data_IF_841723578033
#
_entry.id   IF_841723578033
#
_cell.length_a   1.000
_cell.length_b   1.000
_cell.length_c   1.000
_cell.angle_alpha   90.00
_cell.angle_beta   90.00
_cell.angle_gamma   90.00
#
_symmetry.space_group_name_H-M   'P 1'
#
loop_
_entity.id
_entity.type
_entity.pdbx_description
1 polymer ?
#
# COMPACT_ATOMS: atom_id res chain seq x y z
N UNK A 1 -28.16 -15.36 6.86
CA UNK A 1 -28.06 -13.72 7.44
C UNK A 1 -28.00 -12.70 6.42
N UNK A 2 -28.27 -11.50 6.02
CA UNK A 2 -27.83 -10.53 5.05
C UNK A 2 -26.26 -9.99 5.63
N UNK A 3 -25.87 -10.16 4.47
CA UNK A 3 -24.01 -9.61 5.08
C UNK A 3 -23.43 -8.69 4.04
N UNK A 4 -23.11 -7.74 4.72
CA UNK A 4 -22.75 -6.33 3.81
C UNK A 4 -21.58 -6.59 3.11
N UNK A 5 -21.98 -6.35 2.00
CA UNK A 5 -20.62 -6.75 0.76
C UNK A 5 -19.16 -5.77 1.14
N UNK A 6 -17.95 -6.52 1.28
CA UNK A 6 -16.41 -5.63 1.64
C UNK A 6 -16.98 -4.46 0.60
N UNK A 7 -17.04 -4.98 -0.76
CA UNK A 7 -16.97 -3.71 -1.68
C UNK A 7 -17.78 -2.91 -1.39
N UNK A 8 -19.10 -2.99 -1.33
CA UNK A 8 -19.98 -1.40 -0.86
C UNK A 8 -19.65 -0.87 0.54
N UNK A 9 -18.94 -1.50 1.20
CA UNK A 9 -18.27 -0.75 2.68
C UNK A 9 -17.24 -0.22 2.11
N UNK A 10 -16.49 -0.59 1.75
CA UNK A 10 -15.03 0.03 1.33
C UNK A 10 -15.62 1.91 0.49
N UNK A 11 -16.55 1.21 -0.72
CA UNK A 11 -17.17 2.55 -1.57
C UNK A 11 -17.71 3.37 -0.34
N UNK A 12 -18.69 3.04 0.25
CA UNK A 12 -18.97 4.13 1.25
C UNK A 12 -18.37 4.29 2.29
N UNK A 13 -16.84 3.97 2.97
CA UNK A 13 -15.95 4.68 3.51
C UNK A 13 -15.48 5.63 2.78
N UNK A 14 -14.99 5.19 1.65
CA UNK A 14 -14.10 6.56 0.37
C UNK A 14 -14.95 7.44 0.19
N UNK A 15 -16.25 7.72 -0.04
CA UNK A 15 -17.16 8.59 -0.21
C UNK A 15 -17.32 9.32 1.05
N UNK A 16 -17.37 9.13 1.89
CA UNK A 16 -16.73 9.95 2.98
C UNK A 16 -15.24 10.34 3.79
N UNK A 17 -14.55 9.57 3.33
CA UNK A 17 -12.88 10.03 3.56
C UNK A 17 -12.32 9.34 4.64
N UNK A 18 -13.09 7.78 4.30
CA UNK A 18 -12.63 7.05 5.48
C UNK A 18 -12.17 5.71 4.71
N UNK A 19 -11.57 4.66 5.34
CA UNK A 19 -10.82 3.78 4.91
C UNK A 19 -10.61 2.73 6.21
N UNK A 20 -11.22 1.32 4.98
CA UNK A 20 -10.72 -0.06 5.99
C UNK A 20 -9.16 -0.11 6.77
N UNK A 21 -9.24 -0.98 7.68
CA UNK A 21 -7.78 -1.00 8.07
C UNK A 21 -8.34 -2.53 9.14
N UNK A 22 -7.40 -2.61 9.77
CA UNK A 22 -7.30 -4.31 10.62
C UNK A 22 -8.43 -4.84 10.69
N UNK A 23 -9.02 -6.04 9.74
CA UNK A 23 -9.69 -7.52 9.85
C UNK A 23 -9.07 -8.35 11.05
N UNK A 24 -10.28 -8.61 11.70
CA UNK A 24 -10.21 -9.92 12.54
C UNK A 24 -11.40 -10.57 12.73
N UNK A 25 -11.11 -12.22 13.23
CA UNK A 25 -12.00 -13.06 13.86
C UNK A 25 -12.97 -12.74 14.98
N UNK A 26 -13.88 -12.41 14.93
CA UNK A 26 -14.67 -12.42 16.55
C UNK A 26 -15.49 -13.66 16.60
N UNK A 27 -15.65 -14.55 16.35
CA UNK A 27 -15.56 -15.89 16.77
C UNK A 27 -15.59 -17.19 15.26
N UNK A 28 -16.67 -18.10 15.10
CA UNK A 28 -16.63 -19.26 14.36
C UNK A 28 -17.74 -18.94 13.11
N UNK A 29 -17.86 -17.60 13.14
CA UNK A 29 -19.07 -17.59 12.50
C UNK A 29 -19.18 -16.04 11.74
N UNK A 30 -18.45 -15.25 12.43
CA UNK A 30 -18.06 -13.76 12.83
C UNK A 30 -16.63 -13.17 12.47
N UNK A 31 -16.70 -11.88 11.60
CA UNK A 31 -15.61 -11.18 11.62
C UNK A 31 -16.15 -9.85 11.99
N UNK A 32 -14.79 -8.86 12.54
CA UNK A 32 -15.23 -7.47 12.21
C UNK A 32 -13.82 -7.34 11.18
N UNK A 33 -14.37 -5.66 10.37
CA UNK A 33 -13.45 -4.89 10.10
C UNK A 33 -13.22 -3.45 10.55
N UNK A 34 -12.11 -2.27 11.06
CA UNK A 34 -12.01 -1.70 11.08
C UNK A 34 -12.44 -0.80 10.11
N UNK A 35 -12.98 0.35 10.39
CA UNK A 35 -12.92 1.73 9.36
C UNK A 35 -12.84 2.97 10.24
N UNK A 36 -12.46 3.74 9.88
CA UNK A 36 -12.20 5.17 10.37
C UNK A 36 -11.65 6.32 9.24
N UNK A 37 -11.56 7.52 9.78
CA UNK A 37 -11.10 8.48 8.58
C UNK A 37 -9.69 8.66 8.53
N UNK A 38 -9.21 8.57 7.65
CA UNK A 38 -8.06 8.69 6.90
C UNK A 38 -7.01 9.62 7.63
N UNK A 39 -5.78 9.06 8.00
CA UNK A 39 -4.66 9.80 8.66
C UNK A 39 -4.08 10.43 7.73
N UNK A 40 -4.17 11.88 7.80
CA UNK A 40 -2.45 12.98 6.98
C UNK A 40 -1.49 11.90 7.00
N UNK A 41 -1.48 11.80 5.36
CA UNK A 41 0.20 11.58 5.25
C UNK A 41 -0.11 10.11 4.58
N UNK A 42 -1.28 9.53 5.16
CA UNK A 42 -1.60 7.66 4.87
C UNK A 42 -1.48 7.77 3.52
N UNK A 43 -0.77 6.56 2.83
CA UNK A 43 -0.91 5.96 1.17
C UNK A 43 -1.85 5.71 1.06
N UNK A 44 -2.08 6.12 -0.56
CA UNK A 44 -3.25 5.60 -1.57
C UNK A 44 -3.39 4.26 -2.46
N UNK A 45 -3.96 3.07 -2.16
CA UNK A 45 -3.31 2.02 -3.20
C UNK A 45 -4.41 2.19 -4.57
N UNK A 46 -3.92 1.61 -5.38
CA UNK A 46 -4.61 1.96 -6.82
C UNK A 46 -5.89 1.22 -6.98
N UNK A 47 -6.06 0.41 -6.02
CA UNK A 47 -7.74 0.03 -6.29
C UNK A 47 -8.49 1.38 -5.41
N UNK A 48 -8.10 1.62 -4.12
CA UNK A 48 -8.90 2.67 -3.82
C UNK A 48 -9.05 3.86 -4.63
N UNK A 49 -7.93 4.55 -5.47
CA UNK A 49 -7.93 5.48 -6.33
C UNK A 49 -9.25 5.11 -7.63
N UNK A 50 -9.04 3.61 -8.02
CA UNK A 50 -9.99 3.41 -9.11
C UNK A 50 -11.62 3.78 -8.25
N UNK A 51 -11.80 3.22 -7.25
CA UNK A 51 -13.06 3.56 -6.23
C UNK A 51 -13.61 4.84 -6.36
N UNK A 52 -12.42 5.45 -6.13
CA UNK A 52 -12.42 7.20 -6.48
C UNK A 52 -13.20 8.28 -7.21
N UNK A 53 -11.88 7.45 -9.17
CA UNK A 53 -12.82 7.75 -10.06
C UNK A 53 -14.09 7.27 -10.07
N UNK A 54 -14.15 5.99 -9.82
CA UNK A 54 -15.88 5.52 -10.10
C UNK A 54 -16.65 6.27 -9.26
N UNK A 55 -16.70 6.17 -8.31
CA UNK A 55 -17.70 7.19 -6.87
C UNK A 55 -17.91 8.66 -7.86
N UNK A 56 -16.61 9.18 -8.22
CA UNK A 56 -16.63 10.72 -8.91
C UNK A 56 -17.70 10.61 -10.45
N UNK A 57 -17.15 9.52 -11.34
CA UNK A 57 -18.29 9.19 -12.13
C UNK A 57 -19.87 8.97 -11.92
N UNK A 58 -19.95 8.52 -10.88
CA UNK A 58 -21.35 8.27 -10.38
C UNK A 58 -22.33 9.41 -9.80
N UNK A 59 -21.31 10.50 -9.45
CA UNK A 59 -21.56 11.22 -8.57
C UNK A 59 -22.09 11.60 -6.67
N UNK A 60 -20.92 10.22 -6.32
CA UNK A 60 -21.33 9.49 -5.57
C UNK A 60 -20.10 10.23 -4.00
N UNK A 61 -19.36 10.79 -4.46
CA UNK A 61 -18.00 10.89 -3.56
C UNK A 61 -18.84 12.22 -2.98
N UNK A 62 -18.57 12.66 -1.68
CA UNK A 62 -19.23 13.31 -0.70
C UNK A 62 -18.21 14.14 -0.39
N UNK A 63 -18.14 15.43 0.07
CA UNK A 63 -17.48 16.91 0.46
C UNK A 63 -16.27 16.03 0.84
N UNK A 64 -16.58 15.32 2.56
CA UNK A 64 -15.63 15.21 2.99
C UNK A 64 -14.66 13.95 2.34
N UNK A 65 -14.97 13.14 1.39
CA UNK A 65 -14.18 12.31 0.81
C UNK A 65 -13.41 12.97 -0.29
N UNK A 66 -13.77 13.97 -0.68
CA UNK A 66 -12.99 14.86 -1.79
C UNK A 66 -12.33 15.68 -1.06
N UNK A 67 -12.33 16.06 0.24
CA UNK A 67 -11.36 17.10 0.87
C UNK A 67 -9.88 15.99 1.30
N UNK A 68 -10.91 14.80 1.83
CA UNK A 68 -9.43 13.99 1.94
C UNK A 68 -8.39 13.09 0.69
N UNK A 69 -8.89 13.46 -0.64
CA UNK A 69 -8.35 13.31 -1.51
C UNK A 69 -7.36 14.44 -2.15
N UNK A 70 -7.84 16.06 -1.85
CA UNK A 70 -6.97 16.89 -1.86
C UNK A 70 -5.93 17.03 -1.34
N UNK A 71 -6.21 16.58 0.56
CA UNK A 71 -5.22 16.59 1.29
C UNK A 71 -4.05 15.97 1.04
N UNK A 72 -4.40 14.48 0.62
CA UNK A 72 -3.51 13.68 0.06
C UNK A 72 -2.23 14.05 -1.38
N UNK A 73 -3.54 14.54 -2.37
CA UNK A 73 -2.60 15.26 -3.34
C UNK A 73 -1.58 16.44 -3.08
N UNK A 74 -2.16 17.22 -2.46
CA UNK A 74 -1.36 18.52 -1.60
C UNK A 74 -0.36 18.10 -0.61
N UNK A 75 -0.32 16.94 0.32
CA UNK A 75 0.67 16.30 0.88
C UNK A 75 1.81 15.28 0.08
N UNK A 76 1.27 15.06 -0.98
CA UNK A 76 2.12 13.84 -1.75
C UNK A 76 1.98 12.32 -1.41
N UNK A 77 1.04 12.34 -0.37
CA UNK A 77 0.86 10.85 -0.13
C UNK A 77 -0.59 10.38 -1.62
N UNK A 78 -1.33 10.86 -1.91
CA UNK A 78 -2.09 9.98 -3.09
C UNK A 78 -1.06 9.37 -3.49
N UNK A 79 0.56 10.00 -4.85
CA UNK A 79 0.68 9.61 -5.76
C UNK A 79 2.16 8.76 -4.83
N UNK A 80 2.23 8.24 -3.45
CA UNK A 80 3.38 7.67 -3.06
C UNK A 80 3.80 6.26 -3.45
N UNK A 81 2.63 5.77 -3.55
CA UNK A 81 2.61 4.37 -3.96
C UNK A 81 2.70 3.97 -5.46
N UNK A 82 2.61 4.69 -6.65
CA UNK A 82 2.72 4.53 -7.62
C UNK A 82 3.48 3.54 -8.19
N UNK A 83 5.07 3.58 -7.94
CA UNK A 83 6.07 3.73 -8.29
C UNK A 83 6.11 1.90 -7.53
N UNK A 84 5.45 1.89 -6.49
CA UNK A 84 5.60 0.73 -6.03
C UNK A 84 4.29 -0.79 -6.39
N UNK A 85 3.77 0.18 -7.06
CA UNK A 85 2.14 -0.17 -7.38
C UNK A 85 2.59 -1.22 -9.14
N UNK A 86 3.92 -0.04 -10.08
CA UNK A 86 4.18 -0.23 -10.96
C UNK A 86 5.44 -1.76 -10.80
N UNK A 87 6.17 -1.76 -9.62
CA UNK A 87 7.33 -2.45 -9.16
C UNK A 87 8.46 -2.34 -9.86
N UNK A 88 8.15 -0.67 -9.75
CA UNK A 88 9.70 0.12 -9.87
C UNK A 88 10.92 0.13 -9.00
N UNK A 89 11.70 -0.38 -8.94
CA UNK A 89 12.66 -0.62 -8.53
C UNK A 89 13.58 0.40 -8.01
N UNK A 90 13.32 1.27 -6.85
CA UNK A 90 14.31 2.24 -7.01
C UNK A 90 16.01 2.32 -7.08
N UNK A 91 16.71 3.19 -7.55
CA UNK A 91 18.13 2.84 -7.68
C UNK A 91 19.12 2.79 -6.09
N UNK A 92 18.49 2.98 -5.54
CA UNK A 92 19.48 2.42 -4.34
C UNK A 92 19.02 1.14 -3.92
N UNK A 93 17.72 0.66 -4.03
CA UNK A 93 17.71 -1.28 -3.61
C UNK A 93 18.50 -1.58 -5.30
N UNK A 94 18.22 -1.00 -6.06
CA UNK A 94 18.80 -1.85 -7.46
C UNK A 94 20.63 -1.61 -7.27
N UNK A 95 20.97 -0.80 -6.51
CA UNK A 95 22.66 -0.77 -6.48
C UNK A 95 22.75 -1.62 -5.38
N UNK A 96 22.00 -1.92 -3.87
CA UNK A 96 22.17 -3.05 -2.79
C UNK A 96 22.43 -4.12 -3.50
N UNK A 97 20.96 -4.35 -4.77
CA UNK A 97 20.89 -6.48 -5.50
C UNK A 97 21.94 -6.57 -6.12
N UNK A 98 22.63 -5.47 -7.10
CA UNK A 98 23.88 -5.75 -7.52
C UNK A 98 25.38 -5.75 -6.62
N UNK A 99 25.38 -5.71 -5.78
CA UNK A 99 26.39 -6.01 -4.51
C UNK A 99 26.18 -7.27 -3.97
N UNK A 100 25.37 -8.20 -4.56
CA UNK A 100 24.98 -9.16 -3.86
C UNK A 100 24.79 -10.42 -4.88
N UNK A 101 26.23 -11.38 -4.56
CA UNK A 101 25.76 -12.51 -5.33
C UNK A 101 24.84 -13.08 -5.50
N UNK A 102 24.21 -13.11 -7.16
CA UNK A 102 22.63 -13.69 -7.32
C UNK A 102 20.97 -12.99 -6.25
N UNK A 103 21.17 -11.90 -5.49
CA UNK A 103 20.27 -11.34 -5.18
C UNK A 103 19.51 -10.77 -5.97
N UNK A 104 20.00 -10.05 -7.23
CA UNK A 104 19.07 -9.29 -8.76
C UNK A 104 18.36 -10.80 -8.83
N UNK A 105 18.81 -11.62 -9.34
CA UNK A 105 18.06 -12.52 -10.59
C UNK A 105 16.91 -13.23 -9.07
N UNK A 106 17.06 -13.58 -8.11
CA UNK A 106 16.67 -13.95 -6.82
C UNK A 106 15.28 -12.91 -7.05
N UNK A 107 15.51 -11.23 -6.70
CA UNK A 107 14.77 -10.28 -6.86
C UNK A 107 13.22 -10.60 -7.98
N UNK A 108 13.94 -10.73 -8.90
CA UNK A 108 13.44 -10.60 -10.03
C UNK A 108 12.65 -12.08 -10.04
N UNK A 109 13.10 -12.79 -9.89
CA UNK A 109 12.26 -14.26 -9.68
C UNK A 109 11.04 -14.07 -8.47
N UNK A 110 10.89 -13.16 -7.70
CA UNK A 110 9.91 -13.11 -6.37
C UNK A 110 8.76 -12.73 -7.42
N UNK A 111 7.30 -13.54 -6.69
CA UNK A 111 6.16 -13.11 -7.12
C UNK A 111 6.23 -11.58 -7.23
N UNK A 112 4.94 -10.61 -8.08
CA UNK A 112 5.06 -9.72 -7.53
C UNK A 112 4.19 -9.10 -5.99
N UNK A 113 3.44 -10.06 -5.46
CA UNK A 113 3.09 -9.21 -4.11
C UNK A 113 4.31 -9.05 -2.95
N UNK A 114 5.25 -10.29 -2.93
CA UNK A 114 6.30 -9.97 -2.16
C UNK A 114 7.22 -8.54 -2.62
N UNK A 115 7.28 -8.18 -4.04
CA UNK A 115 7.88 -7.51 -4.73
C UNK A 115 6.91 -6.26 -3.96
N UNK A 116 6.13 -6.04 -4.11
CA UNK A 116 5.13 -4.90 -4.00
C UNK A 116 5.66 -4.64 -2.17
N UNK A 117 4.72 -5.74 -1.54
CA UNK A 117 4.88 -5.36 0.04
C UNK A 117 6.41 -4.55 0.21
N UNK A 118 7.89 -5.37 -0.09
CA UNK A 118 9.52 -5.02 -0.17
C UNK A 118 9.31 -3.77 -0.52
N UNK A 119 8.75 -3.03 -2.02
CA UNK A 119 9.26 -1.71 -2.31
C UNK A 119 8.29 -0.97 -1.54
N UNK A 120 6.84 -1.16 -0.92
CA UNK A 120 6.24 -0.72 -0.44
C UNK A 120 6.53 -0.25 1.48
N UNK A 121 6.98 -1.44 1.56
CA UNK A 121 8.11 -1.22 3.29
C UNK A 121 9.45 -0.23 3.07
N UNK A 122 9.92 -0.24 1.83
CA UNK A 122 11.05 0.67 1.96
C UNK A 122 10.80 1.63 1.59
N UNK A 123 9.42 2.33 0.57
CA UNK A 123 9.02 3.66 0.52
C UNK A 123 8.79 4.50 1.88
N UNK A 124 8.02 3.40 2.35
CA UNK A 124 7.30 3.92 3.75
C UNK A 124 8.41 3.92 4.72
N UNK A 125 9.67 4.41 4.70
CA UNK A 125 10.69 4.41 5.66
C UNK A 125 10.97 6.13 5.72
N UNK A 126 10.54 6.58 6.35
CA UNK A 126 10.34 8.11 6.16
C UNK A 126 11.91 8.73 6.73
N UNK A 127 12.66 7.57 7.77
CA UNK A 127 13.91 7.93 7.95
C UNK A 127 15.25 7.35 7.00
N UNK A 128 16.05 8.32 6.75
CA UNK A 128 17.00 8.08 5.77
C UNK A 128 17.87 6.74 6.39
N UNK A 129 18.03 6.90 7.41
CA UNK A 129 18.67 5.67 8.24
C UNK A 129 17.61 4.23 8.25
N UNK A 130 16.84 4.59 8.46
CA UNK A 130 15.61 3.03 8.50
C UNK A 130 15.67 2.58 6.75
N UNK A 131 15.71 3.78 6.02
CA UNK A 131 15.32 3.36 4.70
C UNK A 131 16.32 2.57 3.86
N UNK A 132 17.84 3.14 4.53
CA UNK A 132 18.82 2.33 4.11
C UNK A 132 19.37 0.86 4.98
N UNK A 133 18.49 0.79 6.10
CA UNK A 133 18.71 -0.53 6.93
C UNK A 133 17.68 -1.71 6.13
N UNK A 134 16.26 -1.39 5.81
CA UNK A 134 15.43 -1.80 4.50
C UNK A 134 15.80 -2.38 3.82
N UNK A 135 16.67 -1.33 2.83
CA UNK A 135 17.33 -1.69 1.45
C UNK A 135 18.75 -2.71 1.67
N UNK A 136 19.30 -2.75 2.61
CA UNK A 136 20.22 -3.99 3.16
C UNK A 136 19.25 -5.18 3.27
N UNK A 137 18.68 -5.33 4.64
CA UNK A 137 17.95 -6.34 4.95
C UNK A 137 17.21 -6.58 3.23
N UNK A 138 16.94 -6.10 2.27
CA UNK A 138 15.85 -6.37 1.91
C UNK A 138 17.08 -7.38 0.28
N UNK A 139 17.91 -6.67 0.07
CA UNK A 139 19.31 -7.21 -0.62
C UNK A 139 19.76 -8.37 -0.37
N UNK A 140 20.50 -8.09 1.28
CA UNK A 140 20.52 -9.48 2.03
C UNK A 140 19.65 -10.70 2.01
N UNK A 141 18.80 -10.46 2.50
CA UNK A 141 17.40 -11.65 2.07
C UNK A 141 17.28 -12.30 1.09
N UNK A 142 17.48 -11.25 -0.15
CA UNK A 142 16.96 -11.29 -1.47
C UNK A 142 18.51 -12.27 -2.07
N UNK A 143 19.39 -12.25 -1.52
CA UNK A 143 20.97 -12.99 -1.94
C UNK A 143 20.48 -14.41 -1.32
N UNK A 144 19.85 -14.31 0.09
CA UNK A 144 19.53 -15.89 0.54
C UNK A 144 18.76 -16.54 -0.36
N UNK A 145 17.99 -15.89 -1.21
CA UNK A 145 16.79 -16.03 -1.79
C UNK A 145 15.13 -16.70 -0.55
N UNK A 146 15.18 -15.41 0.24
CA UNK A 146 14.24 -15.05 1.28
C UNK A 146 13.97 -13.71 0.84
N UNK A 147 12.05 -13.67 1.32
CA UNK A 147 11.77 -12.14 1.10
C UNK A 147 11.96 -11.50 2.66
N UNK A 148 12.36 -10.47 2.68
CA UNK A 148 12.33 -9.45 3.68
C UNK A 148 10.72 -9.42 4.48
N UNK A 149 11.10 -9.41 5.77
CA UNK A 149 10.22 -9.13 6.35
C UNK A 149 8.98 -7.77 6.80
#
# INVERSE_FOLDING_TARGET
MPVLAYEDAVLEALAVGWVDSKGARLDESRTMLYFGPRRRGSSWSRPNKQRIERLRAEGLMLPAGEAAVRAAEMDGSWTRLDEVEDLIVPPDLAEALAAIAGARANWDAFPRSPRRAILEWIVLAKRPETRAARIRDAAESAGRNERAR
#
